data_IF_890602145262
#
_entry.id   IF_890602145262
#
_cell.length_a   1.000
_cell.length_b   1.000
_cell.length_c   1.000
_cell.angle_alpha   90.00
_cell.angle_beta   90.00
_cell.angle_gamma   90.00
#
_symmetry.space_group_name_H-M   'P 1'
#
loop_
_entity.id
_entity.type
_entity.pdbx_description
1 polymer ?
#
# COMPACT_ATOMS: atom_id res chain seq x y z
N UNK A 1 -20.08 4.94 -5.09
CA UNK A 1 -18.91 5.08 -6.29
C UNK A 1 -18.87 3.61 -5.61
N UNK A 2 -18.18 3.60 -4.24
CA UNK A 2 -17.34 1.89 -3.71
C UNK A 2 -18.56 0.67 -3.92
N UNK A 3 -19.41 1.01 -3.62
CA UNK A 3 -20.28 -0.20 -3.97
C UNK A 3 -20.67 -0.75 -5.42
N UNK A 4 -20.45 0.31 -6.06
CA UNK A 4 -20.95 0.61 -7.29
C UNK A 4 -19.61 -0.95 -8.25
N UNK A 5 -18.13 -0.30 -7.58
CA UNK A 5 -17.11 -1.08 -8.56
C UNK A 5 -16.64 -2.62 -7.83
N UNK A 6 -16.91 -2.83 -6.72
CA UNK A 6 -17.21 -3.97 -6.39
C UNK A 6 -18.09 -5.42 -6.97
N UNK A 7 -19.45 -4.41 -7.30
CA UNK A 7 -20.50 -5.56 -8.33
C UNK A 7 -20.30 -5.47 -9.65
N UNK A 8 -19.16 -4.53 -9.93
CA UNK A 8 -19.22 -5.25 -11.47
C UNK A 8 -17.87 -6.03 -11.70
N UNK A 9 -16.77 -5.73 -10.49
CA UNK A 9 -15.53 -7.39 -10.55
C UNK A 9 -16.29 -8.63 -10.30
N UNK A 10 -17.24 -8.87 -9.91
CA UNK A 10 -18.14 -10.11 -9.85
C UNK A 10 -18.50 -10.51 -11.14
N UNK A 11 -19.24 -10.01 -11.45
CA UNK A 11 -19.55 -10.37 -13.19
C UNK A 11 -18.26 -10.07 -13.91
N UNK A 12 -17.27 -9.70 -13.66
CA UNK A 12 -16.16 -10.09 -14.78
C UNK A 12 -15.27 -11.36 -13.98
N UNK A 13 -15.39 -11.42 -12.98
CA UNK A 13 -14.48 -12.59 -12.40
C UNK A 13 -15.51 -14.20 -13.10
N UNK A 14 -16.61 -14.22 -12.94
CA UNK A 14 -17.74 -14.88 -13.25
C UNK A 14 -17.45 -14.95 -15.15
N UNK A 15 -17.58 -14.24 -16.03
CA UNK A 15 -17.29 -13.78 -17.60
C UNK A 15 -16.01 -14.99 -17.68
N UNK A 16 -14.94 -14.56 -16.83
CA UNK A 16 -13.34 -15.01 -17.39
C UNK A 16 -13.47 -16.41 -16.77
N UNK A 17 -13.83 -16.88 -15.90
CA UNK A 17 -14.07 -18.57 -15.61
C UNK A 17 -14.79 -19.13 -16.74
N UNK A 18 -16.23 -18.55 -17.17
CA UNK A 18 -17.08 -19.05 -18.03
C UNK A 18 -16.54 -19.16 -19.38
N UNK A 19 -15.69 -17.99 -19.80
CA UNK A 19 -14.73 -18.47 -21.24
C UNK A 19 -13.67 -19.29 -21.19
N UNK A 20 -12.89 -19.22 -20.21
CA UNK A 20 -11.60 -20.43 -19.61
C UNK A 20 -12.62 -22.11 -19.90
N UNK A 21 -14.12 -22.45 -19.54
CA UNK A 21 -14.26 -23.33 -19.42
C UNK A 21 -14.69 -23.99 -20.59
N UNK A 22 -15.51 -22.47 -21.37
CA UNK A 22 -16.44 -22.77 -23.00
C UNK A 22 -14.86 -22.82 -23.50
N UNK A 23 -14.13 -22.22 -23.53
CA UNK A 23 -12.64 -22.90 -24.42
C UNK A 23 -12.47 -23.73 -24.39
N UNK A 24 -12.04 -24.36 -22.88
CA UNK A 24 -11.45 -26.11 -22.90
C UNK A 24 -12.70 -26.76 -23.17
N UNK A 25 -14.08 -27.00 -23.08
CA UNK A 25 -14.58 -27.55 -23.81
C UNK A 25 -14.65 -27.05 -25.11
N UNK A 26 -14.60 -26.25 -26.08
CA UNK A 26 -14.30 -26.19 -27.53
C UNK A 26 -13.02 -26.88 -28.13
N UNK A 27 -11.54 -26.79 -27.18
CA UNK A 27 -10.92 -27.21 -27.54
C UNK A 27 -10.83 -29.16 -27.48
N UNK A 28 -11.57 -29.38 -26.56
CA UNK A 28 -12.13 -30.85 -26.16
C UNK A 28 -12.42 -31.36 -27.70
N UNK A 29 -13.64 -30.41 -27.82
CA UNK A 29 -14.91 -31.23 -29.16
C UNK A 29 -13.90 -31.38 -30.35
N UNK A 30 -12.90 -30.26 -30.57
CA UNK A 30 -12.10 -30.12 -31.60
C UNK A 30 -11.41 -31.45 -31.95
N UNK A 31 -10.31 -31.17 -30.61
CA UNK A 31 -9.55 -32.75 -30.89
C UNK A 31 -10.17 -33.98 -31.02
N UNK A 32 -11.64 -34.17 -30.41
CA UNK A 32 -12.60 -35.42 -30.95
C UNK A 32 -12.61 -35.26 -32.02
N UNK A 33 -13.25 -34.33 -32.78
CA UNK A 33 -13.76 -34.08 -34.05
C UNK A 33 -12.24 -34.49 -35.34
N UNK A 34 -11.12 -34.13 -34.98
CA UNK A 34 -9.77 -33.86 -35.64
C UNK A 34 -9.74 -35.84 -35.36
N UNK A 35 -9.65 -35.70 -34.62
CA UNK A 35 -9.21 -37.19 -34.20
C UNK A 35 -9.87 -38.55 -35.02
N UNK A 36 -11.28 -37.89 -35.25
CA UNK A 36 -12.32 -39.34 -35.66
C UNK A 36 -12.25 -38.80 -37.61
N UNK A 37 -11.20 -37.66 -37.86
CA UNK A 37 -10.98 -37.71 -39.59
C UNK A 37 -9.81 -38.02 -39.74
N UNK A 38 -9.90 -39.15 -40.72
CA UNK A 38 -8.65 -39.66 -41.53
C UNK A 38 -8.10 -38.55 -42.97
N UNK A 39 -8.66 -37.46 -43.00
CA UNK A 39 -8.23 -36.81 -44.00
C UNK A 39 -7.77 -35.65 -44.23
N UNK A 40 -6.32 -35.05 -44.00
CA UNK A 40 -6.02 -33.34 -43.21
C UNK A 40 -6.88 -32.23 -44.00
N UNK A 41 -7.80 -32.58 -44.84
CA UNK A 41 -7.85 -31.59 -45.60
C UNK A 41 -9.50 -31.01 -44.71
N UNK A 42 -10.20 -32.00 -44.66
CA UNK A 42 -11.76 -32.01 -43.29
C UNK A 42 -10.77 -32.20 -42.05
N UNK A 43 -9.98 -32.27 -41.39
CA UNK A 43 -9.70 -31.45 -39.98
C UNK A 43 -9.71 -29.99 -40.26
N UNK A 44 -9.52 -29.07 -41.02
CA UNK A 44 -9.06 -27.42 -41.11
C UNK A 44 -10.57 -27.02 -40.36
N UNK A 45 -11.89 -28.07 -40.90
CA UNK A 45 -12.87 -27.32 -40.36
C UNK A 45 -13.12 -27.25 -38.81
N UNK A 46 -12.73 -28.26 -38.13
CA UNK A 46 -12.51 -28.36 -36.67
C UNK A 46 -11.93 -27.82 -36.07
N UNK A 47 -10.70 -27.21 -36.76
CA UNK A 47 -9.70 -26.48 -36.34
C UNK A 47 -10.48 -25.37 -35.95
N UNK A 48 -10.60 -24.78 -37.05
CA UNK A 48 -10.87 -23.29 -37.69
C UNK A 48 -12.14 -23.46 -36.78
N UNK A 49 -13.52 -24.32 -36.08
CA UNK A 49 -14.79 -23.64 -35.77
C UNK A 49 -14.66 -24.00 -34.29
N UNK A 50 -13.52 -25.02 -33.92
CA UNK A 50 -14.07 -25.00 -32.25
C UNK A 50 -12.40 -25.14 -31.55
N UNK A 51 -11.18 -25.53 -32.17
CA UNK A 51 -10.11 -25.44 -31.58
C UNK A 51 -9.30 -23.95 -31.38
N UNK A 52 -9.63 -23.15 -32.79
CA UNK A 52 -8.85 -21.76 -32.38
C UNK A 52 -10.00 -20.75 -32.09
N UNK A 53 -11.28 -21.06 -32.10
CA UNK A 53 -11.96 -20.36 -31.17
C UNK A 53 -12.06 -20.58 -29.59
N UNK A 54 -11.96 -21.68 -29.47
CA UNK A 54 -11.64 -22.22 -27.78
C UNK A 54 -10.05 -21.77 -27.46
N UNK A 55 -9.15 -21.57 -28.12
CA UNK A 55 -7.82 -21.20 -27.87
C UNK A 55 -8.29 -19.48 -27.30
N UNK A 56 -8.84 -18.76 -28.27
CA UNK A 56 -8.68 -17.19 -28.21
C UNK A 56 -9.94 -17.07 -26.79
N UNK A 57 -10.78 -18.14 -26.43
CA UNK A 57 -11.87 -18.07 -25.25
C UNK A 57 -10.76 -18.11 -24.03
N UNK A 58 -9.94 -18.82 -24.24
CA UNK A 58 -9.23 -19.26 -22.98
C UNK A 58 -7.90 -18.36 -22.55
N UNK A 59 -7.43 -17.92 -24.00
CA UNK A 59 -6.74 -16.38 -23.59
C UNK A 59 -7.43 -15.01 -23.05
N UNK A 60 -8.80 -14.47 -23.77
CA UNK A 60 -9.89 -14.02 -23.16
C UNK A 60 -10.02 -13.84 -21.63
N UNK A 61 -10.71 -15.07 -21.32
CA UNK A 61 -10.81 -15.52 -20.25
C UNK A 61 -9.79 -15.20 -18.77
N UNK A 62 -8.38 -15.63 -19.32
CA UNK A 62 -6.86 -15.87 -18.88
C UNK A 62 -6.96 -13.94 -18.33
N UNK A 63 -7.14 -13.13 -19.78
CA UNK A 63 -6.62 -11.40 -19.61
C UNK A 63 -7.80 -11.34 -18.39
N UNK A 64 -9.00 -11.38 -18.71
CA UNK A 64 -10.30 -11.07 -17.88
C UNK A 64 -10.48 -11.39 -16.30
N UNK A 65 -9.81 -12.95 -16.37
CA UNK A 65 -9.49 -13.00 -14.76
C UNK A 65 -8.22 -12.05 -14.22
N UNK A 66 -7.16 -12.07 -14.74
CA UNK A 66 -5.92 -11.55 -14.14
C UNK A 66 -6.24 -9.63 -13.76
N UNK A 67 -7.13 -9.45 -14.64
CA UNK A 67 -7.26 -7.88 -14.89
C UNK A 67 -8.62 -7.81 -13.70
N UNK A 68 -9.46 -9.17 -13.28
CA UNK A 68 -10.35 -8.79 -12.20
C UNK A 68 -9.89 -9.22 -10.95
N UNK A 69 -8.88 -9.78 -10.88
CA UNK A 69 -7.57 -10.21 -9.37
C UNK A 69 -7.21 -9.00 -9.13
N UNK A 70 -6.47 -8.04 -10.45
CA UNK A 70 -6.05 -6.98 -10.16
C UNK A 70 -6.50 -5.92 -9.39
N UNK A 71 -7.76 -5.66 -10.01
CA UNK A 71 -8.48 -4.86 -9.50
C UNK A 71 -9.51 -4.63 -8.01
N UNK A 72 -9.67 -6.45 -7.69
CA UNK A 72 -9.65 -6.82 -6.61
C UNK A 72 -8.88 -6.09 -5.46
N UNK A 73 -7.77 -6.53 -5.97
CA UNK A 73 -6.48 -6.41 -5.25
C UNK A 73 -5.91 -4.45 -4.60
N UNK A 74 -6.20 -3.98 -6.08
CA UNK A 74 -6.08 -2.61 -5.77
C UNK A 74 -6.59 -2.05 -4.89
N UNK A 75 -8.51 -2.39 -5.18
CA UNK A 75 -9.10 -1.76 -3.90
C UNK A 75 -9.33 -2.11 -2.67
N UNK A 76 -8.51 -3.21 -2.15
CA UNK A 76 -7.93 -3.73 -0.73
C UNK A 76 -6.96 -3.41 -0.46
N UNK A 77 -6.01 -2.90 -1.57
CA UNK A 77 -5.02 -1.84 -1.08
C UNK A 77 -5.46 -0.42 -0.53
N UNK A 78 -5.72 0.03 -1.40
CA UNK A 78 -7.07 1.32 -1.14
C UNK A 78 -7.80 1.36 0.00
N UNK A 79 -8.27 0.27 0.63
CA UNK A 79 -9.06 -0.23 1.52
C UNK A 79 -7.84 0.04 3.16
N UNK A 80 -7.11 -0.75 2.82
CA UNK A 80 -5.60 -1.06 3.83
C UNK A 80 -4.92 0.48 4.17
N UNK A 81 -4.96 0.89 3.16
CA UNK A 81 -4.17 2.46 3.25
C UNK A 81 -5.51 3.59 3.86
N UNK A 82 -6.49 3.88 3.40
CA UNK A 82 -7.59 4.35 4.10
C UNK A 82 -7.50 4.01 5.59
N UNK A 83 -7.34 2.71 6.15
CA UNK A 83 -7.50 2.48 7.01
C UNK A 83 -6.05 2.92 7.94
N UNK A 84 -5.46 2.72 7.69
CA UNK A 84 -4.36 3.09 8.15
C UNK A 84 -3.94 4.42 8.21
N UNK A 85 -4.47 5.60 7.28
CA UNK A 85 -4.12 7.23 7.70
C UNK A 85 -5.47 7.56 7.91
N UNK A 86 -6.46 7.12 8.49
CA UNK A 86 -7.61 7.08 9.14
C UNK A 86 -7.54 6.94 10.82
N UNK A 87 -6.64 5.53 11.00
CA UNK A 87 -6.02 5.37 12.17
C UNK A 87 -4.54 5.61 12.67
N UNK A 88 -4.14 7.09 12.20
CA UNK A 88 -3.44 7.78 12.76
C UNK A 88 -3.48 8.05 14.29
N UNK A 89 -1.93 8.50 15.06
CA UNK A 89 -1.66 7.86 16.42
C UNK A 89 -2.51 8.21 17.01
N UNK A 90 -3.64 7.11 17.73
CA UNK A 90 -4.58 7.48 18.30
C UNK A 90 -4.50 8.60 19.43
N UNK A 91 -5.30 9.48 18.79
CA UNK A 91 -5.22 10.79 19.64
C UNK A 91 -6.71 10.32 20.32
N UNK A 92 -5.84 10.39 21.71
CA UNK A 92 -7.29 10.56 23.14
C UNK A 92 -7.90 11.74 22.73
N UNK A 93 -9.73 11.54 22.18
CA UNK A 93 -10.52 12.20 22.01
C UNK A 93 -10.84 13.70 22.88
N UNK A 94 -9.61 14.44 22.83
CA UNK A 94 -9.89 15.62 23.82
C UNK A 94 -9.42 16.80 22.98
N UNK A 95 -9.50 17.33 21.81
CA UNK A 95 -8.84 18.59 21.67
C UNK A 95 -8.81 18.66 20.36
N UNK A 96 -9.87 19.21 19.19
CA UNK A 96 -10.09 20.34 18.01
C UNK A 96 -9.22 21.00 17.99
N UNK A 97 -8.18 20.87 18.06
CA UNK A 97 -7.10 22.47 17.49
C UNK A 97 -6.31 21.79 16.31
N UNK A 98 -5.89 22.47 15.27
CA UNK A 98 -4.09 22.11 14.85
C UNK A 98 -3.68 22.70 15.97
N UNK A 99 -2.14 21.90 16.34
CA UNK A 99 -1.44 21.88 17.15
C UNK A 99 -0.70 23.38 16.83
N UNK A 100 -0.56 24.40 16.98
CA UNK A 100 0.03 25.03 17.32
C UNK A 100 1.01 25.20 18.35
N UNK A 101 1.06 24.17 19.32
CA UNK A 101 1.29 24.47 20.75
C UNK A 101 2.18 23.83 20.44
N UNK A 102 3.70 24.32 20.85
CA UNK A 102 4.69 23.96 21.36
C UNK A 102 4.96 22.51 21.64
N UNK A 103 6.24 22.11 20.50
CA UNK A 103 6.37 20.66 20.35
C UNK A 103 7.13 20.02 21.63
N UNK A 104 7.56 21.27 22.19
CA UNK A 104 8.20 21.06 23.92
C UNK A 104 8.34 22.36 24.83
N UNK A 105 7.74 22.24 25.92
CA UNK A 105 7.68 23.65 26.90
C UNK A 105 7.99 23.64 28.16
N UNK A 106 9.44 22.25 28.31
CA UNK A 106 9.95 22.03 29.64
C UNK A 106 11.30 23.16 28.96
N UNK A 107 11.38 24.09 30.92
CA UNK A 107 12.62 24.81 30.70
C UNK A 107 14.52 23.91 31.28
N UNK A 108 13.92 22.96 31.35
CA UNK A 108 15.16 22.10 31.77
C UNK A 108 15.88 21.64 30.26
N UNK A 109 16.97 22.06 30.05
CA UNK A 109 18.04 21.28 29.07
C UNK A 109 18.58 20.37 29.41
N UNK A 110 18.37 19.87 28.15
CA UNK A 110 19.44 18.19 28.37
C UNK A 110 20.16 17.95 26.92
N UNK A 111 21.17 17.60 26.85
CA UNK A 111 21.86 16.98 25.72
C UNK A 111 22.15 15.40 25.89
N UNK A 112 22.81 14.84 24.91
CA UNK A 112 22.88 13.70 24.82
C UNK A 112 24.61 13.48 24.67
N UNK A 113 25.22 12.49 25.11
CA UNK A 113 26.73 12.37 25.04
C UNK A 113 27.01 12.13 23.51
N UNK A 114 27.75 12.90 23.18
CA UNK A 114 28.29 12.73 21.60
C UNK A 114 27.26 13.45 20.39
N UNK A 115 26.12 13.81 20.77
CA UNK A 115 25.39 14.64 20.16
C UNK A 115 26.09 15.80 20.12
N UNK A 116 25.63 16.47 18.62
CA UNK A 116 25.76 18.34 18.38
C UNK A 116 24.75 19.02 19.06
N UNK A 117 23.79 18.67 19.59
CA UNK A 117 22.24 19.28 19.84
C UNK A 117 21.87 19.14 21.29
N UNK A 118 21.75 20.16 21.63
CA UNK A 118 20.81 20.52 22.82
C UNK A 118 19.17 20.90 22.96
N UNK A 119 18.09 19.97 23.85
CA UNK A 119 17.36 20.17 23.62
C UNK A 119 16.25 20.33 24.95
N UNK A 120 14.89 20.98 24.64
CA UNK A 120 14.11 20.81 25.98
C UNK A 120 13.79 19.54 26.53
N UNK A 121 13.77 19.22 27.79
CA UNK A 121 13.47 17.70 28.35
C UNK A 121 12.35 17.30 28.12
N UNK A 122 11.35 17.88 27.70
CA UNK A 122 10.18 16.76 27.09
C UNK A 122 10.34 16.99 25.77
N UNK A 123 11.39 16.83 24.70
CA UNK A 123 11.37 17.05 23.20
C UNK A 123 11.67 15.32 23.12
N UNK A 124 10.50 14.85 22.07
CA UNK A 124 10.56 13.70 21.78
C UNK A 124 11.84 12.73 21.07
N UNK A 125 12.95 13.21 21.01
CA UNK A 125 14.02 12.88 20.62
C UNK A 125 14.97 12.93 21.95
N UNK A 126 15.00 13.34 22.72
CA UNK A 126 15.42 13.40 24.26
C UNK A 126 14.60 12.56 25.06
N UNK A 127 13.40 12.27 25.15
CA UNK A 127 12.34 11.91 26.05
C UNK A 127 12.68 10.52 26.30
N UNK A 128 13.14 9.90 27.11
CA UNK A 128 12.82 8.36 27.41
C UNK A 128 13.87 8.09 27.14
N UNK A 129 14.96 8.73 26.75
CA UNK A 129 16.76 8.45 26.64
C UNK A 129 17.61 8.16 27.81
N UNK A 130 18.18 7.16 28.33
CA UNK A 130 18.60 7.10 29.87
C UNK A 130 19.66 7.85 29.62
N UNK A 131 20.65 7.56 28.68
CA UNK A 131 21.60 8.69 28.19
C UNK A 131 21.82 10.06 28.36
N UNK A 132 20.65 10.42 28.80
CA UNK A 132 20.12 11.96 28.50
C UNK A 132 20.62 12.87 29.83
N UNK A 133 21.85 13.88 29.18
CA UNK A 133 22.49 14.27 30.73
C UNK A 133 21.84 16.02 30.42
N UNK A 134 22.26 16.41 31.74
CA UNK A 134 21.91 18.15 32.29
C UNK A 134 22.65 18.61 31.07
N UNK A 135 22.56 20.08 29.94
CA UNK A 135 23.36 20.77 29.47
C UNK A 135 24.28 21.13 29.66
N UNK A 136 25.82 20.96 29.50
CA UNK A 136 26.75 21.60 29.91
C UNK A 136 26.89 23.17 29.52
N UNK A 137 26.66 24.43 29.65
CA UNK A 137 26.65 25.66 29.47
C UNK A 137 27.91 26.31 29.00
N UNK A 138 29.40 25.57 29.33
CA UNK A 138 30.77 25.18 28.56
C UNK A 138 30.29 25.29 27.14
N UNK A 139 29.74 23.84 27.08
CA UNK A 139 29.62 23.73 25.59
C UNK A 139 28.67 24.52 24.15
N UNK A 140 27.60 24.68 25.33
CA UNK A 140 26.68 25.85 24.62
C UNK A 140 27.37 26.98 23.81
N UNK A 141 28.06 27.83 24.74
CA UNK A 141 29.01 28.33 25.00
C UNK A 141 29.79 29.01 23.82
N UNK A 142 30.79 27.57 23.24
CA UNK A 142 31.47 27.26 22.65
C UNK A 142 30.98 26.82 21.24
N UNK A 143 29.89 26.64 20.93
CA UNK A 143 29.16 26.74 19.81
C UNK A 143 28.95 25.19 19.87
N UNK A 144 29.63 23.79 20.22
CA UNK A 144 29.83 22.78 20.14
C UNK A 144 28.32 21.97 20.08
N UNK A 145 27.45 22.65 20.56
CA UNK A 145 26.05 22.35 21.16
C UNK A 145 24.96 23.05 20.10
N UNK A 146 24.65 22.67 18.99
CA UNK A 146 23.37 23.58 18.47
C UNK A 146 22.16 23.55 19.38
N UNK A 147 21.12 24.26 19.36
CA UNK A 147 19.66 23.94 19.71
C UNK A 147 19.12 23.15 18.60
N UNK A 148 18.43 22.62 19.57
CA UNK A 148 17.44 21.48 18.32
C UNK A 148 16.79 22.34 17.72
N UNK A 149 16.51 22.16 16.19
CA UNK A 149 15.03 22.61 15.52
C UNK A 149 13.43 21.83 15.77
N UNK A 150 13.62 21.10 16.31
CA UNK A 150 12.31 20.11 16.76
C UNK A 150 11.55 21.01 17.78
N UNK A 151 12.33 21.14 18.93
CA UNK A 151 11.83 21.99 20.30
C UNK A 151 12.15 23.38 20.53
N UNK A 152 13.14 23.70 19.45
CA UNK A 152 13.39 25.28 19.71
C UNK A 152 14.15 25.91 20.96
N UNK A 153 15.15 25.19 21.63
CA UNK A 153 14.92 25.45 22.96
C UNK A 153 15.45 26.86 23.10
N UNK A 154 15.99 27.65 22.29
CA UNK A 154 16.74 28.75 22.58
C UNK A 154 15.81 30.09 22.23
N UNK A 155 14.68 29.80 21.65
CA UNK A 155 13.45 30.78 21.59
C UNK A 155 12.92 31.17 23.09
N UNK A 156 12.86 30.37 24.09
CA UNK A 156 12.33 30.84 25.76
C UNK A 156 13.38 31.82 26.17
N UNK A 157 14.00 32.15 26.08
CA UNK A 157 14.96 33.21 26.74
C UNK A 157 14.32 34.98 26.87
N UNK A 158 13.11 34.89 26.44
CA UNK A 158 12.36 36.07 26.10
C UNK A 158 11.26 36.07 27.05
#
# INVERSE_FOLDING_TARGET
>A
MRTSRLRTVHPVLWAGWAALAAGAVLCVIGWYGVSGERFAERQLPYLASCTVPGAALIIAGSVLLTHGRGALAAARVEELYGLLVAAGPAEDEESGRPAAAPLAVSGDLLMVPGGTLWHRADCPLVAGKAEAVPVDGKLVRSGELGPCPICEPAEADD
#
